data_IF_612517363538
#
_entry.id   IF_612517363538
#
_cell.length_a   1.000
_cell.length_b   1.000
_cell.length_c   1.000
_cell.angle_alpha   90.00
_cell.angle_beta   90.00
_cell.angle_gamma   90.00
#
_symmetry.space_group_name_H-M   'P 1'
#
loop_
_entity.id
_entity.type
_entity.pdbx_description
1 polymer ?
#
# COMPACT_ATOMS: atom_id res chain seq x y z
N UNK A 1 27.22 -27.24 -2.52
CA UNK A 1 26.38 -27.28 -1.11
C UNK A 1 26.26 -25.93 -1.88
N UNK A 2 27.06 -24.54 -2.51
CA UNK A 2 26.57 -23.30 -2.44
C UNK A 2 25.59 -23.74 -3.64
N UNK A 3 25.38 -23.73 -4.46
CA UNK A 3 24.11 -23.68 -5.64
C UNK A 3 22.95 -23.72 -5.19
N UNK A 4 22.67 -25.05 -4.00
CA UNK A 4 21.48 -24.98 -3.52
C UNK A 4 20.82 -23.33 -2.64
N UNK A 5 21.28 -23.08 -2.10
CA UNK A 5 21.34 -22.05 -1.21
C UNK A 5 21.44 -20.59 -2.17
N UNK A 6 22.42 -20.93 -3.20
CA UNK A 6 21.85 -19.25 -3.86
C UNK A 6 20.78 -19.54 -4.85
N UNK A 7 20.11 -20.68 -5.06
CA UNK A 7 19.06 -20.72 -5.51
C UNK A 7 18.19 -20.66 -5.02
N UNK A 8 18.02 -21.05 -3.84
CA UNK A 8 16.78 -20.92 -2.60
C UNK A 8 16.92 -19.21 -2.33
N UNK A 9 17.96 -18.23 -1.93
CA UNK A 9 18.14 -16.68 -2.16
C UNK A 9 17.54 -16.08 -3.63
N UNK A 10 17.90 -16.67 -4.22
CA UNK A 10 17.40 -16.01 -5.94
C UNK A 10 15.68 -16.34 -5.64
N UNK A 11 15.22 -17.42 -5.41
CA UNK A 11 13.89 -17.47 -5.52
C UNK A 11 13.14 -16.70 -4.20
N UNK A 12 13.13 -16.82 -3.40
CA UNK A 12 12.78 -15.81 -2.46
C UNK A 12 13.12 -14.57 -2.51
N UNK A 13 14.01 -13.90 -3.00
CA UNK A 13 14.07 -12.52 -3.39
C UNK A 13 13.16 -12.27 -4.96
N UNK A 14 13.27 -13.13 -5.07
CA UNK A 14 12.32 -13.33 -6.95
C UNK A 14 11.21 -13.34 -6.21
N UNK A 15 10.52 -13.96 -5.28
CA UNK A 15 9.15 -14.05 -4.95
C UNK A 15 8.86 -12.70 -4.26
N UNK A 16 9.99 -12.30 -3.15
CA UNK A 16 9.79 -10.84 -2.47
C UNK A 16 9.71 -10.08 -3.63
N UNK A 17 10.15 -9.66 -4.49
CA UNK A 17 9.92 -8.53 -5.56
C UNK A 17 8.36 -8.99 -6.28
N UNK A 18 8.24 -9.85 -7.00
CA UNK A 18 7.28 -10.34 -7.58
C UNK A 18 5.68 -9.86 -6.39
N UNK A 19 5.72 -10.34 -5.14
CA UNK A 19 4.51 -9.57 -4.38
C UNK A 19 4.73 -8.28 -4.77
N UNK A 20 5.89 -7.76 -4.21
CA UNK A 20 6.07 -6.03 -4.15
C UNK A 20 5.77 -5.20 -5.60
N UNK A 21 5.55 -5.83 -6.48
CA UNK A 21 5.00 -5.22 -7.67
C UNK A 21 3.66 -5.62 -7.79
N UNK A 22 3.17 -6.59 -7.42
CA UNK A 22 1.48 -6.89 -7.11
C UNK A 22 1.05 -6.10 -6.13
N UNK A 23 1.66 -6.00 -5.20
CA UNK A 23 1.19 -4.58 -4.13
C UNK A 23 1.21 -3.73 -4.64
N UNK A 24 2.04 -2.83 -5.55
CA UNK A 24 2.09 -2.00 -5.98
C UNK A 24 0.65 -1.61 -7.05
N UNK A 25 0.77 -2.67 -7.91
CA UNK A 25 -0.53 -2.70 -8.82
C UNK A 25 -1.49 -2.31 -8.21
N UNK A 26 -1.80 -2.98 -7.16
CA UNK A 26 -3.18 -2.65 -6.45
C UNK A 26 -3.37 -2.30 -5.87
N UNK A 27 -2.57 -1.11 -5.19
CA UNK A 27 -2.66 0.24 -4.72
C UNK A 27 -2.60 1.08 -5.52
N UNK A 28 -1.96 1.38 -6.88
CA UNK A 28 -2.15 1.68 -7.98
C UNK A 28 -4.00 1.89 -8.03
N UNK A 29 -4.31 0.65 -8.52
CA UNK A 29 -5.19 0.81 -8.78
C UNK A 29 -6.64 1.50 -7.92
N UNK A 30 -6.20 1.08 -6.58
CA UNK A 30 -7.33 1.72 -5.22
C UNK A 30 -7.23 3.31 -5.36
N UNK A 31 -5.78 3.91 -5.32
CA UNK A 31 -5.77 5.09 -5.82
C UNK A 31 -6.42 5.96 -7.19
N UNK A 32 -6.38 5.28 -7.78
CA UNK A 32 -7.31 5.31 -9.00
C UNK A 32 -8.37 5.23 -9.09
N UNK A 33 -8.83 4.29 -8.06
CA UNK A 33 -10.31 4.27 -7.60
C UNK A 33 -10.69 5.58 -7.01
N UNK A 34 -10.27 6.01 -5.56
CA UNK A 34 -10.78 6.91 -4.88
C UNK A 34 -10.17 8.35 -5.44
N UNK A 35 -9.73 8.77 -6.40
CA UNK A 35 -9.14 10.00 -7.06
C UNK A 35 -10.60 10.32 -7.95
N UNK A 36 -11.34 11.22 -6.86
CA UNK A 36 -12.58 11.89 -8.47
C UNK A 36 -12.48 12.90 -8.35
N UNK A 37 -11.03 13.66 -8.36
CA UNK A 37 -10.92 14.67 -8.72
C UNK A 37 -10.23 15.34 -10.30
N UNK A 38 -8.87 14.44 -10.43
CA UNK A 38 -8.39 14.11 -11.64
C UNK A 38 -9.26 13.55 -12.82
N UNK A 39 -8.71 13.92 -13.77
CA UNK A 39 -9.11 13.23 -14.84
C UNK A 39 -8.63 12.16 -15.36
N UNK A 40 -9.59 10.73 -15.07
CA UNK A 40 -9.46 9.11 -15.29
C UNK A 40 -8.89 9.18 -16.81
N UNK A 41 -9.11 9.75 -17.72
CA UNK A 41 -8.19 9.65 -18.98
C UNK A 41 -6.88 9.70 -18.63
N UNK A 42 -6.34 10.87 -18.33
CA UNK A 42 -5.15 11.70 -18.17
C UNK A 42 -4.32 10.72 -16.86
N UNK A 43 -5.23 10.01 -15.97
CA UNK A 43 -4.34 9.03 -14.93
C UNK A 43 -3.80 7.69 -15.76
N UNK A 44 -4.87 7.12 -16.79
CA UNK A 44 -4.69 6.04 -17.33
C UNK A 44 -3.52 6.06 -18.42
N UNK A 45 -3.25 7.16 -19.27
CA UNK A 45 -2.16 7.33 -19.93
C UNK A 45 -1.21 7.96 -19.31
N UNK A 46 -1.03 8.34 -18.09
CA UNK A 46 -0.13 8.34 -17.73
C UNK A 46 0.73 7.03 -17.00
N UNK A 47 -0.65 6.38 -16.43
CA UNK A 47 0.33 4.98 -15.85
C UNK A 47 0.73 4.01 -17.42
N UNK A 48 0.73 4.34 -18.51
CA UNK A 48 1.42 3.62 -19.82
C UNK A 48 2.34 4.50 -20.29
N UNK A 49 2.90 5.34 -19.90
CA UNK A 49 3.78 6.54 -19.95
C UNK A 49 3.46 7.46 -21.32
N UNK A 50 2.45 7.72 -21.45
CA UNK A 50 2.23 8.46 -22.53
C UNK A 50 1.69 10.31 -21.50
N UNK A 51 1.97 11.36 -22.12
CA UNK A 51 1.84 12.70 -21.86
C UNK A 51 0.65 13.35 -22.38
N UNK A 52 -0.23 13.39 -22.00
CA UNK A 52 -1.27 14.31 -22.06
C UNK A 52 -1.77 15.66 -21.61
N UNK A 53 -2.23 16.51 -22.19
CA UNK A 53 -2.84 17.56 -21.70
C UNK A 53 -4.18 17.33 -21.12
N UNK A 54 -4.70 17.79 -19.90
CA UNK A 54 -6.13 17.94 -19.65
C UNK A 54 -6.98 18.38 -20.25
N UNK A 55 -6.43 19.09 -21.27
CA UNK A 55 -7.62 19.92 -22.06
C UNK A 55 -7.91 19.24 -22.90
N UNK A 56 -7.52 18.06 -23.54
CA UNK A 56 -7.61 17.20 -24.25
C UNK A 56 -8.84 16.60 -24.20
N UNK A 57 -9.17 16.30 -22.61
CA UNK A 57 -10.55 15.63 -22.44
C UNK A 57 -12.12 16.09 -23.03
N UNK A 58 -12.16 17.60 -22.83
CA UNK A 58 -13.23 18.33 -23.64
C UNK A 58 -14.05 18.03 -22.66
N UNK A 59 -14.36 17.46 -21.97
CA UNK A 59 -15.43 17.56 -20.30
C UNK A 59 -16.11 16.28 -20.99
N UNK A 60 -15.44 15.13 -21.55
CA UNK A 60 -16.01 14.03 -21.96
C UNK A 60 -16.24 12.99 -21.17
N UNK A 61 -15.55 13.33 -19.75
CA UNK A 61 -15.80 12.15 -18.73
C UNK A 61 -16.13 13.47 -17.78
N UNK A 62 -16.75 12.72 -16.16
CA UNK A 62 -17.85 13.07 -15.05
C UNK A 62 -16.97 13.93 -14.46
N UNK A 63 -15.21 13.63 -13.99
CA UNK A 63 -14.73 13.84 -13.43
C UNK A 63 -14.43 15.76 -14.18
N UNK A 64 -14.38 15.87 -15.12
CA UNK A 64 -14.17 17.02 -15.95
C UNK A 64 -15.24 17.69 -16.09
N UNK A 65 -16.35 17.22 -16.29
CA UNK A 65 -17.81 17.48 -16.35
C UNK A 65 -18.36 18.43 -15.40
N UNK A 66 -18.00 17.91 -13.86
CA UNK A 66 -18.14 18.35 -12.61
C UNK A 66 -17.72 19.43 -12.07
N UNK A 67 -18.31 20.65 -12.12
CA UNK A 67 -17.79 21.81 -11.45
C UNK A 67 -17.48 21.15 -9.64
N UNK A 68 -16.65 20.90 -9.63
CA UNK A 68 -16.23 20.59 -7.74
C UNK A 68 -15.34 21.95 -7.40
N UNK A 69 -15.79 22.24 -5.69
CA UNK A 69 -15.38 22.97 -5.33
C UNK A 69 -14.22 21.80 -4.71
N UNK A 70 -12.88 22.26 -4.43
CA UNK A 70 -12.06 21.48 -3.83
C UNK A 70 -11.98 22.11 -2.20
N UNK A 71 -11.93 21.35 -1.45
CA UNK A 71 -11.57 21.87 0.48
C UNK A 71 -10.32 20.73 0.38
N UNK A 72 -9.04 21.07 0.61
CA UNK A 72 -8.10 20.55 1.33
C UNK A 72 -8.43 20.35 3.01
N UNK A 73 -8.89 19.01 3.19
CA UNK A 73 -9.12 19.26 4.87
C UNK A 73 -7.38 18.68 5.52
N UNK A 74 -7.06 19.04 6.51
CA UNK A 74 -6.03 18.59 7.53
C UNK A 74 -6.50 16.96 8.08
N UNK A 75 -5.99 15.76 7.98
CA UNK A 75 -6.47 14.58 8.93
C UNK A 75 -4.93 14.58 9.21
N UNK A 76 -4.23 14.73 9.72
CA UNK A 76 -2.65 14.39 10.35
C UNK A 76 -3.11 13.83 11.65
N UNK A 77 -4.29 14.72 12.84
CA UNK A 77 -4.73 14.38 13.93
C UNK A 77 -5.57 12.98 13.70
N UNK A 78 -6.37 12.67 13.11
CA UNK A 78 -6.86 11.90 12.89
C UNK A 78 -5.59 10.68 12.64
N UNK A 79 -4.66 10.62 11.84
CA UNK A 79 -3.50 9.96 11.68
C UNK A 79 -2.81 9.36 13.00
N UNK A 80 -3.04 10.30 13.66
CA UNK A 80 -2.04 10.25 15.10
C UNK A 80 -2.49 9.56 15.89
N UNK A 81 -4.07 9.94 16.37
CA UNK A 81 -5.02 8.68 16.92
C UNK A 81 -4.88 7.59 16.49
N UNK A 82 -5.47 7.26 15.40
CA UNK A 82 -4.70 5.85 14.66
C UNK A 82 -3.29 4.92 15.03
N UNK A 83 -2.22 6.02 14.26
CA UNK A 83 -1.35 5.29 14.54
C UNK A 83 -0.69 4.91 16.13
N UNK A 84 -1.43 5.70 17.13
CA UNK A 84 -1.52 5.68 18.81
C UNK A 84 -2.12 4.44 18.86
N UNK A 85 -3.36 4.18 18.49
CA UNK A 85 -3.91 2.90 18.62
C UNK A 85 -3.73 1.53 18.57
N UNK A 86 -3.09 1.55 17.36
CA UNK A 86 -2.12 0.56 16.66
C UNK A 86 -1.16 0.15 17.44
N UNK A 87 -0.41 1.36 17.81
CA UNK A 87 0.77 1.03 18.71
C UNK A 87 0.39 0.45 19.72
N UNK A 88 -0.18 0.60 20.47
CA UNK A 88 -1.08 0.31 22.06
C UNK A 88 -1.64 -0.75 21.85
N UNK A 89 -2.22 -1.15 21.10
CA UNK A 89 -3.10 -2.53 20.61
C UNK A 89 -1.72 -3.56 20.44
N UNK A 90 -0.81 -3.16 19.80
CA UNK A 90 0.50 -4.25 19.45
C UNK A 90 1.02 -4.32 20.47
N UNK A 91 1.41 -3.50 21.21
CA UNK A 91 2.08 -3.74 23.04
C UNK A 91 1.04 -3.94 23.67
N UNK A 92 0.08 -3.82 24.00
CA UNK A 92 -0.68 -4.66 24.73
C UNK A 92 -0.66 -6.52 24.28
N UNK A 93 -0.61 -6.53 22.78
CA UNK A 93 -0.51 -7.93 22.56
C UNK A 93 0.53 -8.48 23.02
N UNK A 94 1.93 -8.13 23.02
CA UNK A 94 2.80 -8.91 23.16
C UNK A 94 3.18 -9.00 24.48
N UNK A 95 2.74 -7.94 25.83
CA UNK A 95 2.54 -8.66 26.97
C UNK A 95 1.91 -9.38 27.27
N UNK A 96 0.75 -9.78 26.27
CA UNK A 96 -0.36 -11.53 26.75
C UNK A 96 0.72 -12.63 26.41
N UNK A 97 1.52 -12.13 25.05
CA UNK A 97 1.98 -13.45 24.70
C UNK A 97 3.50 -13.60 25.81
N UNK A 98 4.02 -12.52 25.94
CA UNK A 98 4.96 -12.87 26.90
C UNK A 98 4.49 -13.45 28.38
N UNK A 99 3.76 -12.86 28.72
CA UNK A 99 2.90 -13.79 29.99
C UNK A 99 2.31 -14.91 29.94
N UNK A 100 2.25 -15.85 28.73
CA UNK A 100 1.32 -17.06 28.19
C UNK A 100 2.96 -17.85 27.98
N UNK A 101 4.62 -17.07 27.56
CA UNK A 101 5.26 -18.19 27.38
C UNK A 101 6.09 -19.03 28.89
N UNK A 102 5.54 -19.03 29.65
CA UNK A 102 5.77 -20.33 30.48
C UNK A 102 5.39 -21.74 30.83
N UNK A 103 4.12 -21.43 29.32
CA UNK A 103 3.70 -22.40 28.80
C UNK A 103 4.37 -22.77 26.93
N UNK A 104 5.25 -22.67 26.82
CA UNK A 104 5.44 -22.62 25.42
C UNK A 104 7.40 -22.85 25.04
N UNK A 105 7.90 -23.78 25.04
CA UNK A 105 9.04 -24.10 24.48
C UNK A 105 9.53 -24.65 23.31
N UNK A 106 8.64 -23.86 22.23
CA UNK A 106 8.69 -24.64 21.30
C UNK A 106 8.53 -23.80 19.69
N UNK A 107 9.36 -22.27 19.95
CA UNK A 107 9.46 -21.59 18.80
C UNK A 107 10.60 -20.36 19.01
N UNK A 108 11.48 -21.18 19.86
CA UNK A 108 13.31 -20.53 19.49
C UNK A 108 13.78 -21.75 19.22
N UNK A 109 14.18 -22.04 18.40
CA UNK A 109 15.32 -23.04 17.78
C UNK A 109 14.54 -23.06 15.90
N UNK A 110 15.54 -22.75 15.74
CA UNK A 110 16.42 -22.67 14.99
C UNK A 110 17.35 -21.36 13.99
N UNK A 111 18.06 -20.32 14.56
CA UNK A 111 19.15 -19.80 13.40
C UNK A 111 20.42 -20.71 13.98
#
# INVERSE_FOLDING_TARGET
MEAKYKFIFVARVSVRTDVMHAVIRLTGLASYSENDVDCPRLLQLRHFGEKLDSGNCGNTCDSCSKIKTLVEKDVTESAKQLTFLISSSVRRLLLLVSSTSDLGSFFYCSV
#
